data_IF_554798194371
#
_entry.id   IF_554798194371
#
_cell.length_a   1.000
_cell.length_b   1.000
_cell.length_c   1.000
_cell.angle_alpha   90.00
_cell.angle_beta   90.00
_cell.angle_gamma   90.00
#
_symmetry.space_group_name_H-M   'P 1'
#
loop_
_entity.id
_entity.type
_entity.pdbx_description
1 polymer ?
#
# COMPACT_ATOMS: atom_id res chain seq x y z
N UNK A 1 -21.71 1.57 -6.12
CA UNK A 1 -21.98 1.73 -4.75
C UNK A 1 -20.63 1.41 -3.96
N UNK A 2 -20.98 2.95 -3.05
CA UNK A 2 -19.30 2.89 -1.79
C UNK A 2 -19.56 2.00 -0.55
N UNK A 3 -19.00 1.12 -0.78
CA UNK A 3 -19.24 -0.27 0.57
C UNK A 3 -19.36 1.32 1.66
N UNK A 4 -18.47 2.14 1.91
CA UNK A 4 -18.36 2.46 2.87
C UNK A 4 -19.09 4.19 2.90
N UNK A 5 -19.80 4.46 3.83
CA UNK A 5 -20.22 6.31 3.99
C UNK A 5 -19.46 7.04 4.03
N UNK A 6 -19.63 7.88 3.66
CA UNK A 6 -18.86 9.07 3.36
C UNK A 6 -18.41 9.95 4.79
N UNK A 7 -19.52 10.15 5.73
CA UNK A 7 -19.04 10.24 7.37
C UNK A 7 -17.77 9.46 7.94
N UNK A 8 -18.40 8.21 7.48
CA UNK A 8 -17.37 7.38 8.20
C UNK A 8 -15.81 7.44 7.66
N UNK A 9 -15.68 7.60 6.53
CA UNK A 9 -14.13 7.56 5.72
C UNK A 9 -13.56 8.67 6.06
N UNK A 10 -14.83 9.88 6.11
CA UNK A 10 -13.99 11.23 6.52
C UNK A 10 -13.45 11.08 8.28
N UNK A 11 -14.69 10.64 8.86
CA UNK A 11 -14.07 10.60 10.21
C UNK A 11 -12.48 9.79 10.44
N UNK A 12 -12.49 8.62 9.82
CA UNK A 12 -11.52 8.06 9.89
C UNK A 12 -10.24 8.58 9.43
N UNK A 13 -10.31 9.11 8.13
CA UNK A 13 -8.75 9.90 7.44
C UNK A 13 -8.57 11.01 8.22
N UNK A 14 -9.50 11.82 9.07
CA UNK A 14 -9.19 13.02 9.58
C UNK A 14 -8.57 12.52 11.17
N UNK A 15 -9.01 11.66 11.52
CA UNK A 15 -7.95 11.13 12.69
C UNK A 15 -6.80 10.63 12.62
N UNK A 16 -6.44 10.10 11.12
CA UNK A 16 -4.63 9.53 10.70
C UNK A 16 -3.55 10.43 11.10
N UNK A 17 -2.62 10.26 11.69
CA UNK A 17 -1.71 11.35 11.94
C UNK A 17 -0.88 11.20 10.28
N UNK A 18 -1.14 12.45 9.83
CA UNK A 18 -0.85 12.90 8.15
C UNK A 18 1.16 12.63 7.98
N UNK A 19 1.73 12.75 9.33
CA UNK A 19 2.85 12.45 9.09
C UNK A 19 3.93 11.00 9.04
N UNK A 20 2.93 9.96 10.10
CA UNK A 20 3.15 8.43 10.25
C UNK A 20 2.13 7.93 8.40
N UNK A 21 1.09 8.22 7.89
CA UNK A 21 0.91 8.21 6.45
C UNK A 21 1.58 8.55 5.35
N UNK A 22 2.03 9.52 5.29
CA UNK A 22 3.53 10.15 4.46
C UNK A 22 4.46 9.38 4.48
N UNK A 23 5.51 9.07 5.91
CA UNK A 23 6.41 8.23 5.93
C UNK A 23 6.10 6.87 5.63
N UNK A 24 4.88 6.08 5.76
CA UNK A 24 5.23 4.14 5.41
C UNK A 24 4.56 4.84 3.72
N UNK A 25 3.75 6.01 3.24
CA UNK A 25 3.27 6.50 1.74
C UNK A 25 4.88 6.01 1.02
N UNK A 26 5.85 7.37 1.38
CA UNK A 26 7.36 6.83 0.90
C UNK A 26 8.16 5.72 0.76
N UNK A 27 7.77 5.24 2.34
CA UNK A 27 8.71 3.48 2.39
C UNK A 27 7.31 2.72 0.94
N UNK A 28 6.64 2.79 0.61
CA UNK A 28 5.55 2.09 0.16
C UNK A 28 5.72 2.37 -1.67
N UNK A 29 6.32 3.39 -1.96
CA UNK A 29 6.90 4.22 -2.75
C UNK A 29 8.22 3.50 -3.38
N UNK A 30 9.16 3.79 -1.94
CA UNK A 30 10.26 2.97 -2.20
C UNK A 30 10.30 1.52 -2.60
N UNK A 31 9.56 0.83 -1.88
CA UNK A 31 9.32 -0.70 -2.00
C UNK A 31 8.71 -0.98 -3.63
N UNK A 32 7.62 -0.52 -3.89
CA UNK A 32 6.64 -0.61 -4.92
C UNK A 32 6.54 0.09 -6.10
N UNK A 33 7.37 1.23 -6.02
CA UNK A 33 7.37 2.30 -7.39
C UNK A 33 8.91 2.62 -7.54
N UNK A 34 9.98 1.77 -7.09
CA UNK A 34 11.01 2.53 -7.18
C UNK A 34 11.52 1.32 -9.23
N UNK A 35 11.87 2.31 -9.94
CA UNK A 35 11.85 2.21 -11.29
C UNK A 35 12.73 1.10 -11.51
N UNK A 36 13.83 0.63 -10.79
CA UNK A 36 14.57 -0.73 -11.27
C UNK A 36 13.81 -2.15 -11.17
N UNK A 37 12.83 -2.02 -10.84
CA UNK A 37 12.00 -2.71 -10.61
C UNK A 37 10.93 -3.36 -12.21
N UNK A 38 11.00 -1.69 -12.32
CA UNK A 38 9.61 -1.84 -13.66
C UNK A 38 9.73 -2.69 -14.47
N UNK A 39 10.69 -3.08 -15.05
CA UNK A 39 11.42 -4.44 -16.25
C UNK A 39 11.58 -5.72 -15.63
N UNK A 40 11.47 -5.91 -14.51
CA UNK A 40 11.07 -7.34 -13.80
C UNK A 40 9.61 -7.35 -13.55
N UNK A 41 9.21 -6.75 -13.00
CA UNK A 41 7.14 -6.66 -12.77
C UNK A 41 6.39 -6.97 -14.01
N UNK A 42 7.28 -6.22 -15.24
CA UNK A 42 6.83 -7.09 -16.38
C UNK A 42 7.02 -8.02 -17.13
N UNK A 43 8.24 -9.17 -16.32
CA UNK A 43 8.25 -10.42 -16.29
C UNK A 43 8.38 -10.99 -15.10
N UNK A 44 7.30 -10.54 -13.97
CA UNK A 44 7.09 -11.92 -13.01
C UNK A 44 5.87 -12.37 -13.43
N UNK A 45 5.85 -13.42 -13.33
CA UNK A 45 4.43 -13.78 -13.70
C UNK A 45 3.11 -13.57 -12.35
N UNK A 46 1.87 -13.20 -13.23
CA UNK A 46 1.51 -11.79 -12.50
C UNK A 46 0.48 -12.40 -11.42
N UNK A 47 0.18 -14.49 -11.07
CA UNK A 47 0.22 -14.89 -10.07
C UNK A 47 0.73 -15.11 -8.55
N UNK A 48 2.62 -14.71 -9.14
CA UNK A 48 3.21 -14.84 -8.12
C UNK A 48 3.45 -13.24 -7.55
N UNK A 49 3.25 -12.73 -8.01
CA UNK A 49 3.14 -11.20 -7.26
C UNK A 49 2.08 -10.97 -6.67
N UNK A 50 1.20 -11.31 -6.93
CA UNK A 50 -0.76 -10.84 -6.64
C UNK A 50 -0.54 -11.63 -5.10
N UNK A 51 -0.18 -12.51 -4.47
CA UNK A 51 0.02 -13.35 -3.82
C UNK A 51 0.53 -12.86 -2.51
N UNK A 52 1.87 -12.17 -3.21
CA UNK A 52 3.01 -11.73 -2.28
C UNK A 52 3.00 -10.27 -1.94
N UNK A 53 2.05 -9.55 -3.09
CA UNK A 53 1.90 -8.34 -2.83
C UNK A 53 1.11 -7.65 -1.66
N UNK A 54 -0.39 -8.20 -1.60
CA UNK A 54 -0.47 -7.97 -0.57
C UNK A 54 -0.28 -8.29 0.89
N UNK A 55 0.32 -9.28 1.19
CA UNK A 55 1.49 -9.70 2.04
C UNK A 55 2.10 -8.77 2.83
N UNK A 56 3.34 -8.53 1.33
CA UNK A 56 4.08 -7.35 1.99
C UNK A 56 3.50 -6.19 1.73
N UNK A 57 2.69 -5.51 1.61
CA UNK A 57 2.12 -4.54 1.82
C UNK A 57 1.43 -4.16 3.06
N UNK A 58 0.98 -5.17 3.91
CA UNK A 58 0.75 -5.08 5.34
C UNK A 58 1.91 -5.45 6.35
N UNK A 59 2.76 -5.92 5.60
CA UNK A 59 4.18 -6.11 7.06
C UNK A 59 4.78 -4.92 6.74
N UNK A 60 4.71 -4.55 5.85
CA UNK A 60 5.92 -3.26 5.64
C UNK A 60 5.61 -2.08 5.61
N UNK A 61 4.13 -1.85 5.02
CA UNK A 61 3.46 -0.35 5.51
C UNK A 61 2.46 -0.31 6.09
N UNK A 62 1.67 -1.44 6.32
CA UNK A 62 0.89 -1.28 7.77
C UNK A 62 0.85 -1.78 9.08
N UNK A 63 1.93 -2.13 9.20
CA UNK A 63 2.42 -2.66 10.73
C UNK A 63 1.38 -4.07 11.50
N UNK A 64 1.17 -4.74 10.07
CA UNK A 64 0.19 -6.34 10.65
C UNK A 64 1.53 -7.03 10.88
N UNK A 65 1.12 -6.95 12.21
CA UNK A 65 2.52 -8.45 12.88
C UNK A 65 1.41 -9.57 12.57
#
# INVERSE_FOLDING_TARGET
MSIFQQSVVNKYSNGLDKNRVKAEYEKFKKIFCDAGKSDSIQHLKEEQYQEGFLRDLFKECLWFD
#
